data_IF_058375660087
#
_entry.id   IF_058375660087
#
_cell.length_a   1.000
_cell.length_b   1.000
_cell.length_c   1.000
_cell.angle_alpha   90.00
_cell.angle_beta   90.00
_cell.angle_gamma   90.00
#
_symmetry.space_group_name_H-M   'P 1'
#
loop_
_entity.id
_entity.type
_entity.pdbx_description
1 polymer ?
#
# COMPACT_ATOMS: atom_id res chain seq x y z
N UNK A 1 13.60 29.85 -6.44
CA UNK A 1 13.59 29.37 -6.18
C UNK A 1 12.56 28.47 -6.51
N UNK A 2 12.97 28.94 -6.30
CA UNK A 2 12.73 28.26 -6.00
C UNK A 2 12.55 27.51 -5.69
N UNK A 3 12.99 27.48 -5.94
CA UNK A 3 12.48 27.02 -5.03
C UNK A 3 12.09 25.99 -4.58
N UNK A 4 12.08 25.63 -5.06
CA UNK A 4 12.40 25.15 -4.45
C UNK A 4 11.39 24.32 -3.84
N UNK A 5 10.57 24.87 -4.36
CA UNK A 5 9.25 23.85 -3.17
C UNK A 5 9.94 22.20 -2.90
N UNK A 6 10.70 21.67 -3.86
CA UNK A 6 11.30 20.54 -4.04
C UNK A 6 12.09 19.69 -2.25
N UNK A 7 12.67 20.82 -2.43
CA UNK A 7 13.40 20.77 -0.97
C UNK A 7 12.57 20.70 0.17
N UNK A 8 11.91 21.84 -0.04
CA UNK A 8 10.89 21.92 1.39
C UNK A 8 9.90 20.73 1.33
N UNK A 9 9.81 19.80 0.20
CA UNK A 9 8.88 18.33 0.71
C UNK A 9 10.19 17.11 1.18
N UNK A 10 11.47 17.24 0.89
CA UNK A 10 12.14 16.62 1.22
C UNK A 10 12.17 16.94 3.40
N UNK A 11 12.29 18.46 3.70
CA UNK A 11 12.65 18.68 5.02
C UNK A 11 11.00 18.23 5.95
N UNK A 12 9.88 18.45 5.00
CA UNK A 12 8.56 18.07 5.38
C UNK A 12 8.66 16.50 6.10
N UNK A 13 9.60 15.76 5.21
CA UNK A 13 9.47 14.10 5.20
C UNK A 13 9.84 13.80 6.44
N UNK A 14 10.71 14.59 6.62
CA UNK A 14 12.08 14.30 8.23
C UNK A 14 10.65 14.54 9.27
N UNK A 15 9.88 15.50 9.18
CA UNK A 15 9.26 15.49 10.40
C UNK A 15 7.44 14.98 10.47
N UNK A 16 7.86 14.65 8.88
CA UNK A 16 5.65 14.73 8.95
C UNK A 16 5.71 13.36 9.59
N UNK A 17 3.87 13.33 9.97
CA UNK A 17 3.39 12.38 10.24
C UNK A 17 2.92 11.40 9.37
N UNK A 18 2.72 10.67 9.86
CA UNK A 18 1.87 9.10 9.10
C UNK A 18 1.17 9.96 8.45
N UNK A 19 -0.51 10.39 8.92
CA UNK A 19 -1.37 10.88 8.36
C UNK A 19 -0.82 12.17 7.23
N UNK A 20 0.35 12.99 7.39
CA UNK A 20 0.22 13.88 5.99
C UNK A 20 1.30 12.97 5.33
N UNK A 21 2.22 11.64 5.60
CA UNK A 21 2.58 11.50 4.36
C UNK A 21 1.22 10.36 3.34
N UNK A 22 0.18 9.81 4.43
CA UNK A 22 -1.28 9.74 3.11
C UNK A 22 -1.66 10.50 2.51
N UNK A 23 -1.49 11.66 3.43
CA UNK A 23 -2.12 13.30 2.53
C UNK A 23 -1.73 12.78 0.90
N UNK A 24 -0.39 12.63 0.81
CA UNK A 24 0.13 13.06 -0.54
C UNK A 24 0.16 11.94 -1.64
N UNK A 25 -0.51 11.17 -1.27
CA UNK A 25 -1.37 9.62 -1.79
C UNK A 25 -2.43 9.88 -2.93
N UNK A 26 -2.22 9.44 -4.20
CA UNK A 26 -3.52 9.26 -4.80
C UNK A 26 -4.81 9.09 -3.88
N UNK A 27 -6.23 9.34 -4.36
CA UNK A 27 -7.11 9.33 -3.17
C UNK A 27 -7.19 7.21 -2.96
N UNK A 28 -6.85 6.42 -4.55
CA UNK A 28 -7.06 5.12 -4.56
C UNK A 28 -6.18 4.24 -3.36
N UNK A 29 -5.02 5.07 -3.34
CA UNK A 29 -4.29 4.47 -2.61
C UNK A 29 -4.50 4.84 -1.30
N UNK A 30 -4.88 5.96 -1.34
CA UNK A 30 -5.23 6.18 0.91
C UNK A 30 -6.47 5.14 1.14
N UNK A 31 -6.85 5.36 -0.04
CA UNK A 31 -8.47 4.26 0.20
C UNK A 31 -7.59 3.13 0.50
N UNK A 32 -7.13 2.54 -0.04
CA UNK A 32 -6.63 1.23 0.47
C UNK A 32 -6.41 1.25 1.81
N UNK A 33 -5.44 1.95 2.18
CA UNK A 33 -4.29 2.34 3.24
C UNK A 33 -5.89 2.12 4.26
N UNK A 34 -6.49 2.98 4.24
CA UNK A 34 -7.58 3.15 5.27
C UNK A 34 -8.59 2.19 5.38
N UNK A 35 -8.78 1.35 4.10
CA UNK A 35 -9.49 0.73 3.99
C UNK A 35 -9.01 -1.22 5.38
N UNK A 36 -7.54 -0.81 4.52
CA UNK A 36 -6.89 -2.50 5.38
C UNK A 36 -7.10 -1.43 7.02
N UNK A 37 -6.50 -0.98 7.21
CA UNK A 37 -6.71 -0.56 8.70
C UNK A 37 -8.03 -0.65 9.67
N UNK A 38 -9.07 -0.37 8.89
CA UNK A 38 -9.92 -0.68 9.07
C UNK A 38 -10.91 -1.56 9.45
N UNK A 39 -9.94 -2.70 8.75
CA UNK A 39 -10.46 -4.10 8.36
C UNK A 39 -11.88 -4.20 7.52
N UNK A 40 -11.92 -3.40 6.66
CA UNK A 40 -13.03 -3.04 6.13
C UNK A 40 -13.16 -3.85 4.57
N UNK A 41 -13.79 -4.88 4.32
CA UNK A 41 -13.47 -5.71 3.10
C UNK A 41 -14.45 -4.64 1.93
N UNK A 42 -15.09 -4.44 2.17
CA UNK A 42 -15.90 -4.03 0.74
C UNK A 42 -15.24 -2.23 0.39
N UNK A 43 -14.89 -1.61 1.18
CA UNK A 43 -14.09 -0.40 1.02
C UNK A 43 -12.60 -0.87 0.47
N UNK A 44 -11.67 -1.89 1.19
CA UNK A 44 -10.63 -2.38 0.14
C UNK A 44 -11.32 -2.73 -1.50
N UNK A 45 -12.39 -3.63 -1.83
CA UNK A 45 -12.31 -4.09 -2.98
C UNK A 45 -13.05 -3.27 -3.66
N UNK A 46 -13.20 -1.70 -3.32
CA UNK A 46 -13.96 -0.66 -3.84
C UNK A 46 -13.19 0.20 -4.71
N UNK A 47 -11.43 0.15 -4.01
CA UNK A 47 -10.67 0.72 -4.47
C UNK A 47 -10.15 0.02 -5.74
N UNK A 48 -10.33 -1.04 -6.38
CA UNK A 48 -9.81 -1.76 -7.78
C UNK A 48 -10.85 -1.31 -8.29
N UNK A 49 -10.07 -1.68 -9.69
CA UNK A 49 -10.96 -2.15 -11.04
C UNK A 49 -11.08 -3.23 -11.26
N UNK A 50 -12.45 -3.54 -11.95
CA UNK A 50 -12.71 -5.10 -11.86
C UNK A 50 -11.69 -5.78 -12.33
N UNK A 51 -11.21 -5.72 -13.09
CA UNK A 51 -9.85 -6.74 -13.72
C UNK A 51 -8.79 -6.16 -13.50
N UNK A 52 -8.53 -5.52 -11.97
CA UNK A 52 -7.09 -5.01 -11.46
C UNK A 52 -6.23 -6.60 -11.18
N UNK A 53 -4.81 -6.29 -11.03
CA UNK A 53 -4.12 -7.79 -10.85
C UNK A 53 -3.64 -7.18 -9.59
N UNK A 54 -4.02 -8.07 -8.65
CA UNK A 54 -2.88 -8.00 -7.29
C UNK A 54 -1.99 -9.14 -7.09
N UNK A 55 -0.46 -8.83 -7.17
CA UNK A 55 0.84 -9.74 -7.26
C UNK A 55 0.96 -9.63 -5.65
N UNK A 56 0.80 -10.65 -5.06
CA UNK A 56 1.56 -10.78 -3.44
C UNK A 56 2.33 -11.42 -3.29
N UNK A 57 3.51 -11.32 -3.20
CA UNK A 57 4.85 -12.41 -2.75
C UNK A 57 4.96 -13.27 -4.24
N UNK A 58 4.31 -12.63 -5.02
CA UNK A 58 4.72 -13.50 -6.80
C UNK A 58 3.48 -14.49 -6.98
N UNK A 59 2.65 -13.90 -5.76
CA UNK A 59 1.60 -14.80 -6.17
C UNK A 59 0.55 -14.16 -6.99
N UNK A 60 -0.06 -14.36 -8.48
CA UNK A 60 -1.17 -13.43 -9.20
C UNK A 60 -2.57 -13.80 -8.48
N UNK A 61 -3.32 -12.58 -8.74
CA UNK A 61 -4.92 -12.77 -8.74
C UNK A 61 -5.58 -11.72 -9.35
N UNK A 62 -6.34 -12.33 -10.20
CA UNK A 62 -6.62 -11.40 -11.60
C UNK A 62 -8.02 -11.07 -11.60
N UNK A 63 -8.63 -10.14 -11.06
CA UNK A 63 -9.68 -10.08 -11.14
C UNK A 63 -10.83 -9.92 -9.94
N UNK A 64 -11.96 -9.27 -9.89
CA UNK A 64 -12.61 -8.82 -8.96
C UNK A 64 -13.03 -10.37 -7.42
N UNK A 65 -13.16 -11.61 -8.37
CA UNK A 65 -13.09 -12.55 -7.49
C UNK A 65 -12.18 -12.90 -6.53
N UNK A 66 -11.03 -12.85 -7.49
CA UNK A 66 -10.30 -13.69 -7.00
C UNK A 66 -9.29 -12.50 -6.11
N UNK A 67 -9.35 -11.30 -6.24
CA UNK A 67 -9.06 -10.69 -5.61
C UNK A 67 -9.64 -9.90 -4.16
N UNK A 68 -10.97 -10.17 -4.18
CA UNK A 68 -12.30 -10.66 -3.21
C UNK A 68 -11.46 -11.42 -2.46
N UNK A 69 -11.09 -12.64 -3.01
CA UNK A 69 -10.64 -14.06 -1.92
C UNK A 69 -9.56 -13.91 -1.55
N UNK A 70 -8.62 -12.92 -1.76
CA UNK A 70 -7.51 -12.62 -1.52
C UNK A 70 -7.36 -11.37 0.11
N UNK A 71 -8.23 -10.62 -0.65
CA UNK A 71 -8.08 -9.76 0.50
C UNK A 71 -9.14 -10.08 1.93
N UNK A 72 -10.20 -10.81 1.62
CA UNK A 72 -10.66 -11.57 2.61
C UNK A 72 -9.70 -12.92 3.48
N UNK A 73 -8.95 -12.98 2.27
CA UNK A 73 -8.16 -14.78 3.32
C UNK A 73 -7.17 -13.66 3.74
N UNK A 74 -6.31 -13.13 3.50
CA UNK A 74 -5.08 -12.78 3.53
C UNK A 74 -4.36 -10.98 4.31
N UNK A 75 -5.35 -10.18 4.14
CA UNK A 75 -5.81 -8.87 4.47
C UNK A 75 -6.82 -8.99 5.57
N UNK A 76 -7.95 -9.13 5.41
CA UNK A 76 -8.95 -8.96 5.85
C UNK A 76 -8.89 -9.84 7.41
N UNK A 77 -9.14 -11.31 7.06
CA UNK A 77 -8.97 -12.28 7.59
C UNK A 77 -7.84 -12.21 8.98
N UNK A 78 -6.38 -11.80 8.39
CA UNK A 78 -5.17 -11.73 8.76
C UNK A 78 -5.14 -10.59 10.08
N UNK A 79 -6.49 -9.56 9.73
CA UNK A 79 -6.11 -8.62 10.84
C UNK A 79 -5.29 -7.47 10.07
N UNK A 80 -5.02 -7.43 9.29
CA UNK A 80 -3.25 -6.74 8.69
C UNK A 80 -3.48 -4.97 8.98
N UNK A 81 -2.52 -4.35 9.39
CA UNK A 81 -2.37 -3.30 9.13
C UNK A 81 -1.26 -2.86 8.25
N UNK A 82 -1.47 -1.67 8.28
CA UNK A 82 0.21 -0.55 7.97
C UNK A 82 0.28 0.76 8.42
N UNK A 83 1.60 0.85 8.90
CA UNK A 83 1.92 1.88 8.79
C UNK A 83 3.27 2.66 7.60
N UNK A 84 2.44 3.16 7.43
CA UNK A 84 3.78 4.02 6.35
C UNK A 84 4.83 4.54 6.61
N UNK A 85 5.84 3.90 5.93
CA UNK A 85 7.16 4.73 6.37
C UNK A 85 7.68 5.72 5.22
N UNK A 86 7.29 5.41 3.85
CA UNK A 86 7.82 5.82 2.76
C UNK A 86 7.29 6.34 1.12
N UNK A 87 7.09 6.84 0.83
CA UNK A 87 6.02 6.94 -0.58
C UNK A 87 6.72 7.77 -1.40
N UNK A 88 7.01 6.83 -2.29
CA UNK A 88 7.37 7.37 -4.08
C UNK A 88 6.27 7.83 -4.80
N UNK A 89 6.23 8.73 -5.69
CA UNK A 89 5.58 8.72 -6.66
C UNK A 89 6.20 9.30 -7.65
N UNK A 90 5.68 8.65 -8.81
CA UNK A 90 6.33 8.93 -10.01
C UNK A 90 5.36 8.37 -11.07
N UNK A 91 4.41 9.65 -11.49
CA UNK A 91 3.30 9.87 -12.69
C UNK A 91 2.46 9.12 -12.08
N UNK A 92 1.81 8.45 -12.61
CA UNK A 92 0.75 6.89 -12.55
C UNK A 92 1.34 6.01 -11.27
N UNK A 93 2.15 6.20 -11.14
CA UNK A 93 2.63 5.20 -9.86
C UNK A 93 3.27 5.46 -8.51
N UNK A 94 2.58 4.79 -7.85
CA UNK A 94 3.13 5.30 -6.13
C UNK A 94 3.87 3.70 -5.45
N UNK A 95 4.92 4.05 -5.10
CA UNK A 95 5.60 2.98 -4.33
C UNK A 95 5.67 3.48 -2.78
N UNK A 96 4.54 2.33 -1.77
CA UNK A 96 4.66 3.04 -0.07
C UNK A 96 5.35 1.69 0.28
N UNK A 97 6.31 2.41 0.84
CA UNK A 97 6.68 1.17 1.89
C UNK A 97 6.39 1.42 3.13
N UNK A 98 6.19 -0.02 3.97
CA UNK A 98 5.18 0.10 5.21
C UNK A 98 5.37 -1.29 6.15
N UNK A 99 5.38 -0.60 7.59
CA UNK A 99 5.38 -1.83 8.49
C UNK A 99 3.95 -2.37 8.53
N UNK A 100 4.10 -3.38 8.38
CA UNK A 100 3.04 -4.66 8.26
C UNK A 100 2.67 -5.32 9.54
N UNK A 101 1.71 -5.14 10.21
CA UNK A 101 1.48 -6.50 11.39
C UNK A 101 0.23 -6.91 10.80
N UNK A 102 -0.01 -8.06 11.66
CA UNK A 102 -1.28 -9.07 11.92
C UNK A 102 -1.48 -10.28 12.20
N UNK A 103 -2.16 -10.81 12.54
CA UNK A 103 -2.48 -12.08 13.06
C UNK A 103 -1.60 -13.44 12.21
N UNK A 104 -0.91 -13.25 10.92
CA UNK A 104 -0.39 -13.91 10.66
C UNK A 104 0.53 -14.78 11.44
N UNK A 105 1.57 -15.64 10.86
CA UNK A 105 2.52 -16.51 11.32
C UNK A 105 3.62 -15.53 11.13
N UNK A 106 4.19 -14.90 12.06
CA UNK A 106 5.67 -14.29 11.90
C UNK A 106 6.70 -15.05 12.34
N UNK A 107 6.63 -16.50 12.39
CA UNK A 107 8.37 -17.11 12.27
C UNK A 107 8.55 -16.73 10.71
N UNK A 108 10.46 -16.40 11.35
CA UNK A 108 11.12 -16.20 10.22
C UNK A 108 10.90 -15.35 9.20
N UNK A 109 10.00 -14.24 9.86
CA UNK A 109 9.91 -12.87 9.02
C UNK A 109 10.68 -11.90 9.92
N UNK A 110 11.21 -10.94 9.28
CA UNK A 110 11.94 -9.51 10.18
C UNK A 110 11.12 -9.38 10.71
N UNK A 111 11.48 -8.36 12.18
CA UNK A 111 10.50 -7.73 13.34
C UNK A 111 11.47 -5.99 13.18
N UNK A 112 11.20 -5.31 12.49
CA UNK A 112 9.65 -5.23 11.70
C UNK A 112 9.52 -5.25 10.71
N UNK A 113 8.02 -6.43 10.28
CA UNK A 113 8.08 -6.54 8.85
C UNK A 113 7.75 -5.52 8.07
N UNK A 114 8.72 -5.05 6.34
CA UNK A 114 8.55 -3.89 6.21
C UNK A 114 8.26 -4.71 4.61
N UNK A 115 7.03 -4.12 4.07
CA UNK A 115 6.67 -4.33 2.48
C UNK A 115 6.62 -2.96 1.87
N UNK A 116 7.12 -3.53 0.56
CA UNK A 116 6.96 -2.45 -0.44
C UNK A 116 5.42 -2.66 -1.61
N UNK A 117 4.49 -2.10 -1.59
CA UNK A 117 3.65 -1.59 -2.21
C UNK A 117 3.52 -1.02 -3.16
N UNK A 118 3.55 -1.22 -4.76
CA UNK A 118 3.91 -0.77 -5.49
C UNK A 118 2.21 -0.44 -6.64
N UNK A 119 1.69 0.35 -6.39
CA UNK A 119 0.37 0.71 -7.05
C UNK A 119 0.09 1.65 -8.37
N UNK A 120 -0.10 0.91 -9.28
CA UNK A 120 -0.77 1.89 -10.41
C UNK A 120 -2.28 2.23 -10.53
N UNK A 121 -2.45 3.42 -10.68
CA UNK A 121 -4.09 3.94 -10.66
C UNK A 121 -4.21 4.36 -11.87
N UNK A 122 -5.79 4.71 -12.24
CA UNK A 122 -5.67 4.74 -13.59
C UNK A 122 -7.37 5.32 -12.98
N UNK A 123 -7.71 6.66 -13.23
CA UNK A 123 -8.85 7.14 -13.13
C UNK A 123 -9.71 6.86 -11.91
N UNK A 124 -8.83 7.28 -10.72
CA UNK A 124 -8.95 7.45 -8.85
C UNK A 124 -9.32 5.76 -8.84
N UNK A 125 -8.55 4.54 -9.42
CA UNK A 125 -8.88 3.00 -9.25
C UNK A 125 -7.20 2.49 -9.32
N UNK A 126 -7.46 1.58 -8.86
CA UNK A 126 -6.30 0.76 -8.85
C UNK A 126 -6.55 -0.24 -9.92
N UNK A 127 -5.75 -0.28 -10.93
CA UNK A 127 -5.44 -1.47 -11.43
C UNK A 127 -4.55 -2.64 -11.56
N UNK A 128 -3.64 -2.32 -10.60
CA UNK A 128 -2.56 -3.50 -10.50
C UNK A 128 -2.19 -2.76 -9.30
N UNK A 129 -1.64 -3.97 -8.36
CA UNK A 129 -0.61 -3.92 -6.86
C UNK A 129 0.23 -4.83 -7.07
N UNK A 130 1.35 -4.71 -6.66
CA UNK A 130 2.27 -5.88 -6.52
C UNK A 130 2.84 -5.85 -5.02
N UNK A 131 2.57 -6.67 -4.32
CA UNK A 131 3.68 -6.30 -2.67
C UNK A 131 4.44 -7.56 -2.71
N UNK A 132 6.02 -6.51 -2.22
CA UNK A 132 6.64 -7.53 -1.96
C UNK A 132 7.85 -7.16 -0.78
N UNK A 133 8.46 -8.13 -0.18
CA UNK A 133 9.00 -8.06 1.33
C UNK A 133 10.18 -6.84 0.87
N UNK A 134 10.25 -6.00 1.00
CA UNK A 134 11.70 -4.79 1.24
C UNK A 134 13.00 -5.33 1.56
N UNK A 135 13.71 -5.67 0.05
CA UNK A 135 14.74 -5.64 -0.04
C UNK A 135 15.75 -5.11 0.51
N UNK A 136 15.77 -3.81 0.37
CA UNK A 136 16.46 -2.68 0.53
C UNK A 136 17.24 -2.61 1.76
N UNK A 137 18.23 -2.29 2.24
CA UNK A 137 18.79 -2.51 3.39
C UNK A 137 19.36 -3.66 3.91
N UNK A 138 19.32 -4.58 3.36
CA UNK A 138 19.95 -5.68 3.77
C UNK A 138 20.72 -5.92 2.73
#
# INVERSE_FOLDING_TARGET
>A
MTDEPRLELQHAAEGESAGDLAATLPASVAAYIQATNACDLDALLATFVDDALVNDQLQDYWGREAIAAWAARDIIGEQMTLEVANIIQHYGHSIVTAHVDGLFDKRGLPDPLVLAFYFSSHDGKIVQLIILRNQSGT
#
